data_IF_638051452694
#
_entry.id   IF_638051452694
#
_cell.length_a   1.000
_cell.length_b   1.000
_cell.length_c   1.000
_cell.angle_alpha   90.00
_cell.angle_beta   90.00
_cell.angle_gamma   90.00
#
_symmetry.space_group_name_H-M   'P 1'
#
loop_
_entity.id
_entity.type
_entity.pdbx_description
1 polymer ?
#
# COMPACT_ATOMS: atom_id res chain seq x y z
N UNK A 1 39.67 65.43 -48.11
CA UNK A 1 40.10 64.95 -46.57
C UNK A 1 39.35 63.63 -46.64
N UNK A 2 39.09 62.80 -47.23
CA UNK A 2 40.13 61.14 -47.03
C UNK A 2 38.80 60.44 -46.73
N UNK A 3 39.41 58.91 -47.18
CA UNK A 3 38.75 57.90 -47.13
C UNK A 3 40.33 57.23 -46.75
N UNK A 4 40.07 55.93 -45.84
CA UNK A 4 39.57 54.58 -45.98
C UNK A 4 38.83 54.12 -44.75
N UNK A 5 38.42 52.95 -45.00
CA UNK A 5 38.42 51.34 -44.26
C UNK A 5 38.40 51.05 -42.60
N UNK A 6 37.70 50.65 -41.95
CA UNK A 6 37.92 48.60 -41.82
C UNK A 6 36.37 48.68 -40.92
N UNK A 7 35.92 47.11 -41.26
CA UNK A 7 35.40 46.66 -40.51
C UNK A 7 36.00 44.88 -39.66
N UNK A 8 35.54 44.65 -39.05
CA UNK A 8 35.13 43.49 -38.83
C UNK A 8 33.90 43.49 -37.66
N UNK A 9 33.00 42.99 -38.09
CA UNK A 9 32.30 41.70 -37.47
C UNK A 9 32.29 41.25 -36.00
N UNK A 10 31.06 41.48 -35.14
CA UNK A 10 30.62 40.74 -34.11
C UNK A 10 29.78 39.67 -34.31
N UNK A 11 29.63 39.10 -35.70
CA UNK A 11 29.36 37.46 -35.55
C UNK A 11 29.77 36.62 -34.61
N UNK A 12 29.27 35.24 -34.11
CA UNK A 12 29.73 34.83 -32.93
C UNK A 12 29.75 34.59 -32.14
N UNK A 13 29.02 34.46 -30.82
CA UNK A 13 28.98 33.98 -29.63
C UNK A 13 27.99 33.23 -29.44
N UNK A 14 27.30 32.29 -30.51
CA UNK A 14 26.57 30.78 -30.26
C UNK A 14 27.91 30.19 -29.93
N UNK A 15 28.37 30.11 -29.29
CA UNK A 15 28.86 28.98 -28.07
C UNK A 15 28.03 27.80 -28.48
N UNK A 16 28.21 27.26 -29.67
CA UNK A 16 28.00 25.83 -30.00
C UNK A 16 28.49 24.92 -28.80
N UNK A 17 27.18 24.69 -28.15
CA UNK A 17 27.11 23.56 -26.95
C UNK A 17 27.68 22.83 -28.09
N UNK A 18 28.70 21.77 -27.84
CA UNK A 18 29.22 20.63 -28.54
C UNK A 18 28.37 19.36 -28.00
N UNK A 19 27.31 19.51 -28.28
CA UNK A 19 26.46 18.40 -28.35
C UNK A 19 27.82 17.03 -28.44
N UNK A 20 28.65 16.26 -28.09
CA UNK A 20 29.24 15.32 -28.10
C UNK A 20 28.40 14.54 -29.49
N UNK A 21 28.82 14.39 -30.36
CA UNK A 21 28.75 13.53 -31.63
C UNK A 21 28.78 11.98 -31.07
N UNK A 22 27.80 11.40 -31.07
CA UNK A 22 27.89 9.87 -30.55
C UNK A 22 28.50 9.14 -31.34
N UNK A 23 28.42 9.59 -32.89
CA UNK A 23 29.15 8.67 -33.41
C UNK A 23 31.36 8.92 -33.51
N UNK A 24 31.22 9.39 -32.41
CA UNK A 24 32.36 9.34 -31.96
C UNK A 24 33.42 8.83 -30.51
N UNK A 25 32.22 8.42 -29.74
CA UNK A 25 32.03 8.15 -28.65
C UNK A 25 33.29 6.90 -28.42
N UNK A 26 33.84 6.68 -27.86
CA UNK A 26 34.49 5.34 -27.57
C UNK A 26 33.96 4.11 -27.02
N UNK A 27 34.08 3.19 -27.12
CA UNK A 27 33.24 2.08 -26.62
C UNK A 27 32.98 1.86 -25.10
N UNK A 28 34.37 2.16 -24.38
CA UNK A 28 34.24 2.51 -22.79
C UNK A 28 33.17 3.74 -22.47
N UNK A 29 33.19 4.88 -22.78
CA UNK A 29 32.28 5.86 -22.69
C UNK A 29 30.53 5.65 -23.16
N UNK A 30 30.63 4.68 -23.98
CA UNK A 30 29.07 4.49 -24.31
C UNK A 30 28.85 3.43 -22.89
N UNK A 31 29.44 2.30 -22.83
CA UNK A 31 29.18 2.09 -21.58
C UNK A 31 28.88 2.58 -19.64
N UNK A 32 29.50 3.81 -19.75
CA UNK A 32 29.50 4.83 -19.02
C UNK A 32 28.38 5.16 -18.71
N UNK A 33 27.44 5.39 -20.33
CA UNK A 33 26.40 6.02 -20.37
C UNK A 33 25.18 5.33 -20.24
N UNK A 34 25.34 4.02 -20.71
CA UNK A 34 24.33 3.09 -20.29
C UNK A 34 24.45 2.69 -18.85
N UNK A 35 25.41 2.42 -18.06
CA UNK A 35 25.50 2.26 -16.57
C UNK A 35 25.05 3.22 -15.83
N UNK A 36 25.59 4.42 -16.43
CA UNK A 36 24.83 6.17 -15.84
C UNK A 36 23.27 6.03 -16.01
N UNK A 37 22.84 5.42 -17.19
CA UNK A 37 21.11 5.54 -17.77
C UNK A 37 20.25 4.47 -16.66
N UNK A 38 21.20 3.28 -16.30
CA UNK A 38 20.37 1.85 -16.13
C UNK A 38 20.43 2.62 -14.46
N UNK A 39 21.63 2.99 -13.67
CA UNK A 39 21.27 3.30 -12.46
C UNK A 39 20.21 4.67 -11.89
N UNK A 40 20.14 5.48 -12.98
CA UNK A 40 18.73 6.63 -12.82
C UNK A 40 17.86 5.57 -13.00
N UNK A 41 17.58 4.58 -14.10
CA UNK A 41 16.08 3.67 -14.02
C UNK A 41 16.03 3.19 -13.13
N UNK A 42 16.21 2.37 -12.51
CA UNK A 42 16.42 1.96 -11.11
C UNK A 42 15.94 3.02 -10.00
N UNK A 43 16.95 3.93 -9.75
CA UNK A 43 16.68 5.10 -8.71
C UNK A 43 14.99 5.74 -9.19
N UNK A 44 14.66 5.63 -10.38
CA UNK A 44 13.53 6.42 -10.99
C UNK A 44 12.34 5.33 -10.24
N UNK A 45 12.67 3.63 -10.24
CA UNK A 45 11.26 2.63 -10.32
C UNK A 45 11.28 2.88 -8.70
N UNK A 46 12.87 2.86 -7.83
CA UNK A 46 12.54 2.42 -6.84
C UNK A 46 11.76 3.93 -6.40
N UNK A 47 12.21 5.11 -6.73
CA UNK A 47 11.14 6.03 -6.14
C UNK A 47 9.51 6.33 -6.77
N UNK A 48 10.01 6.02 -7.84
CA UNK A 48 7.88 5.34 -7.89
C UNK A 48 7.32 4.08 -7.13
N UNK A 49 7.99 3.06 -7.12
CA UNK A 49 7.56 2.26 -6.12
C UNK A 49 7.56 2.76 -4.68
N UNK A 50 8.01 3.70 -4.40
CA UNK A 50 7.78 4.19 -3.58
C UNK A 50 6.67 5.32 -2.92
N UNK A 51 6.46 6.24 -3.90
CA UNK A 51 5.36 6.78 -4.31
C UNK A 51 4.20 6.44 -4.06
N UNK A 52 3.98 4.82 -5.07
CA UNK A 52 2.93 3.84 -4.90
C UNK A 52 2.50 3.45 -3.70
N UNK A 53 3.59 2.83 -2.80
CA UNK A 53 3.17 2.20 -1.56
C UNK A 53 2.89 3.34 -0.68
N UNK A 54 3.32 4.57 -0.29
CA UNK A 54 2.83 5.57 0.05
C UNK A 54 1.58 6.34 -0.32
N UNK A 55 1.14 6.40 -1.21
CA UNK A 55 -0.17 6.93 -2.03
C UNK A 55 -1.16 5.18 -1.67
N UNK A 56 -0.90 4.26 -1.46
CA UNK A 56 -1.61 3.22 -1.07
C UNK A 56 -1.62 3.09 0.60
N UNK A 57 -0.54 2.84 1.26
CA UNK A 57 -0.45 2.92 2.66
C UNK A 57 -1.72 4.27 3.21
N UNK A 58 -1.68 5.39 2.45
CA UNK A 58 -2.15 6.95 2.75
C UNK A 58 -3.46 6.60 2.47
N UNK A 59 -3.98 5.40 1.89
CA UNK A 59 -5.34 5.34 1.43
C UNK A 59 -6.27 4.48 2.00
N UNK A 60 -4.96 3.68 2.37
CA UNK A 60 -5.59 2.17 3.44
C UNK A 60 -5.83 2.33 5.30
N UNK A 61 -4.36 3.89 5.46
CA UNK A 61 -4.56 4.13 6.56
C UNK A 61 -6.05 5.77 6.72
N UNK A 62 -5.99 6.28 5.66
CA UNK A 62 -7.86 6.50 5.94
C UNK A 62 -8.60 6.17 6.05
N UNK A 63 -8.89 5.12 5.71
CA UNK A 63 -9.63 3.91 5.17
C UNK A 63 -10.17 2.89 6.62
N UNK A 64 -8.56 2.90 6.99
CA UNK A 64 -8.58 1.91 8.33
C UNK A 64 -9.09 3.06 9.75
N UNK A 65 -8.71 4.48 9.56
CA UNK A 65 -9.17 5.18 10.18
C UNK A 65 -10.78 5.41 10.41
N UNK A 66 -11.38 5.65 9.11
CA UNK A 66 -12.56 5.86 8.91
C UNK A 66 -13.62 5.41 9.54
N UNK A 67 -13.28 3.49 9.40
CA UNK A 67 -13.69 2.67 9.76
C UNK A 67 -13.88 2.38 10.97
N UNK A 68 -12.52 2.69 11.63
CA UNK A 68 -11.92 2.65 13.14
C UNK A 68 -13.42 3.75 13.86
N UNK A 69 -13.23 5.07 13.10
CA UNK A 69 -13.75 6.01 13.55
C UNK A 69 -15.59 5.29 13.87
N UNK A 70 -15.84 4.47 12.19
CA UNK A 70 -17.46 4.62 11.89
C UNK A 70 -17.65 3.06 12.99
N UNK A 71 -17.10 2.10 13.25
CA UNK A 71 -16.79 0.81 14.21
C UNK A 71 -17.08 1.62 15.67
N UNK A 72 -16.18 2.76 16.36
CA UNK A 72 -16.46 3.22 17.88
C UNK A 72 -18.07 4.28 17.97
N UNK A 73 -18.17 4.56 16.36
CA UNK A 73 -19.60 5.50 16.80
C UNK A 73 -20.91 5.03 16.13
N UNK A 74 -20.30 3.61 16.23
CA UNK A 74 -21.68 2.24 15.78
C UNK A 74 -21.93 1.51 17.08
N UNK A 75 -20.28 1.70 18.00
CA UNK A 75 -20.57 0.78 19.28
C UNK A 75 -21.51 1.63 20.04
N UNK A 76 -20.95 3.28 20.69
CA UNK A 76 -21.88 4.23 20.99
C UNK A 76 -23.17 3.99 20.61
N UNK A 77 -24.11 4.17 19.28
CA UNK A 77 -25.12 4.44 19.02
C UNK A 77 -25.92 3.14 19.18
N UNK A 78 -25.19 1.98 19.31
CA UNK A 78 -25.70 0.59 19.75
C UNK A 78 -25.70 0.77 21.30
N UNK A 79 -24.80 1.14 22.10
CA UNK A 79 -25.36 1.35 23.47
C UNK A 79 -26.03 2.12 23.58
N UNK A 80 -26.38 3.44 23.27
CA UNK A 80 -28.09 4.16 23.56
C UNK A 80 -28.78 3.20 23.45
N UNK A 81 -29.35 2.63 22.07
CA UNK A 81 -30.16 1.87 22.13
C UNK A 81 -30.75 0.90 22.51
N UNK A 82 -29.58 -0.04 22.90
CA UNK A 82 -29.61 -0.73 24.18
C UNK A 82 -30.43 -0.17 25.26
N UNK A 83 -29.75 0.69 26.04
CA UNK A 83 -30.46 1.57 26.62
C UNK A 83 -31.43 2.34 26.43
N UNK A 84 -32.05 2.47 25.47
CA UNK A 84 -33.17 2.83 25.18
C UNK A 84 -34.26 1.71 25.05
N UNK A 85 -33.69 0.33 24.73
CA UNK A 85 -34.77 -0.97 24.90
C UNK A 85 -34.61 -1.16 26.33
N UNK A 86 -34.08 -0.78 27.16
CA UNK A 86 -33.93 -1.26 28.35
C UNK A 86 -34.57 0.07 29.28
N UNK A 87 -34.75 1.19 28.86
CA UNK A 87 -35.87 2.45 29.84
C UNK A 87 -37.23 1.71 29.09
N UNK A 88 -37.69 1.78 27.90
CA UNK A 88 -38.97 1.62 27.07
C UNK A 88 -39.34 0.31 27.70
N UNK A 89 -38.70 -1.03 28.01
CA UNK A 89 -39.29 -1.57 28.71
C UNK A 89 -39.54 -1.74 30.54
N UNK A 90 -38.66 -0.82 30.92
CA UNK A 90 -38.71 -0.22 32.30
C UNK A 90 -39.92 0.11 33.08
N UNK A 91 -40.86 1.21 31.43
CA UNK A 91 -41.84 1.53 32.11
C UNK A 91 -43.29 0.91 32.46
N UNK A 92 -43.07 -0.77 31.57
CA UNK A 92 -44.02 -1.81 32.16
C UNK A 92 -43.12 -2.90 33.14
N UNK A 93 -42.16 -2.78 33.59
CA UNK A 93 -41.18 -3.72 34.64
C UNK A 93 -40.61 -3.61 35.27
N UNK A 94 -40.01 -3.95 36.28
CA UNK A 94 -38.72 -3.32 37.53
C UNK A 94 -37.58 -3.30 36.43
N UNK A 95 -36.77 -2.03 36.69
CA UNK A 95 -35.56 -1.90 35.60
C UNK A 95 -34.61 -2.77 35.31
N UNK A 96 -34.43 -3.66 36.79
CA UNK A 96 -33.35 -4.41 36.75
C UNK A 96 -33.92 -5.88 35.52
N UNK A 97 -35.29 -5.87 35.69
CA UNK A 97 -35.78 -7.20 34.94
C UNK A 97 -35.78 -7.10 33.27
N UNK A 98 -36.39 -5.72 33.09
CA UNK A 98 -35.57 -5.13 31.49
C UNK A 98 -34.49 -5.15 31.41
N UNK A 99 -33.31 -5.07 31.91
CA UNK A 99 -31.97 -5.18 31.78
C UNK A 99 -31.46 -6.59 31.69
N UNK A 100 -31.97 -7.65 32.21
CA UNK A 100 -31.81 -8.91 32.28
C UNK A 100 -32.54 -9.01 30.73
N UNK A 101 -33.53 -8.73 30.42
CA UNK A 101 -34.28 -9.74 29.25
C UNK A 101 -33.27 -9.06 28.38
N UNK A 102 -33.10 -8.04 28.30
CA UNK A 102 -32.19 -7.29 26.93
C UNK A 102 -31.04 -8.15 26.70
N UNK A 103 -30.47 -8.49 28.14
CA UNK A 103 -29.04 -9.01 28.17
C UNK A 103 -29.07 -10.36 27.69
N UNK A 104 -30.10 -11.04 28.20
CA UNK A 104 -30.57 -12.31 27.54
C UNK A 104 -30.62 -12.56 25.71
N UNK A 105 -30.70 -11.85 25.33
CA UNK A 105 -31.47 -11.28 24.17
C UNK A 105 -30.00 -11.21 22.91
N UNK A 106 -29.32 -9.77 23.60
CA UNK A 106 -28.11 -9.64 22.85
C UNK A 106 -26.98 -11.40 23.30
N UNK A 107 -27.14 -11.74 24.29
CA UNK A 107 -26.42 -12.54 24.53
C UNK A 107 -26.63 -13.77 23.71
N UNK A 108 -28.19 -14.23 23.46
CA UNK A 108 -28.50 -15.48 22.24
C UNK A 108 -27.87 -15.07 20.88
N UNK A 109 -28.13 -13.49 20.31
CA UNK A 109 -27.44 -13.00 19.46
C UNK A 109 -26.06 -12.87 19.40
N UNK A 110 -25.41 -12.97 20.52
CA UNK A 110 -24.22 -13.03 20.26
C UNK A 110 -23.16 -14.28 20.23
N UNK A 111 -24.07 -15.63 20.76
CA UNK A 111 -23.73 -16.89 20.86
C UNK A 111 -24.12 -17.01 19.11
N UNK A 112 -25.15 -17.18 18.50
CA UNK A 112 -25.55 -17.03 17.06
C UNK A 112 -24.19 -16.38 16.35
N UNK A 113 -24.15 -15.17 16.22
CA UNK A 113 -22.71 -14.74 15.59
C UNK A 113 -21.56 -15.78 15.86
N UNK A 114 -21.48 -15.76 17.30
CA UNK A 114 -19.94 -16.76 17.50
C UNK A 114 -20.20 -17.90 16.59
N UNK A 115 -20.66 -18.52 16.81
CA UNK A 115 -20.93 -20.09 15.91
C UNK A 115 -20.92 -20.22 14.39
N UNK A 116 -21.92 -19.28 14.18
CA UNK A 116 -21.60 -18.86 12.17
C UNK A 116 -19.95 -18.33 12.43
N UNK A 117 -19.74 -17.39 12.65
CA UNK A 117 -18.05 -17.03 12.42
C UNK A 117 -17.07 -17.77 12.65
N UNK A 118 -17.24 -18.74 13.62
CA UNK A 118 -16.73 -20.17 13.70
C UNK A 118 -16.67 -21.26 12.72
N UNK A 119 -17.63 -21.10 12.21
CA UNK A 119 -17.87 -22.15 10.92
C UNK A 119 -17.34 -21.25 9.57
N UNK A 120 -17.17 -19.95 9.38
CA UNK A 120 -16.54 -19.69 8.76
C UNK A 120 -15.09 -19.01 8.60
N UNK A 121 -14.43 -19.24 9.83
CA UNK A 121 -13.10 -19.49 10.33
C UNK A 121 -12.69 -20.95 10.05
N UNK A 122 -13.61 -21.85 10.62
CA UNK A 122 -12.91 -23.66 10.18
C UNK A 122 -13.03 -23.67 8.64
N UNK A 123 -14.04 -23.02 7.77
CA UNK A 123 -13.92 -23.51 6.64
C UNK A 123 -12.99 -22.88 5.36
N UNK A 124 -12.44 -21.92 6.25
CA UNK A 124 -11.51 -20.76 5.49
C UNK A 124 -10.14 -22.17 5.60
N UNK A 125 -9.61 -22.73 4.80
CA UNK A 125 -8.11 -23.16 4.68
C UNK A 125 -7.34 -23.10 5.56
N UNK A 126 -6.23 -23.25 5.65
CA UNK A 126 -4.99 -22.79 6.43
C UNK A 126 -4.86 -20.96 6.27
N UNK A 127 -4.34 -20.44 7.18
CA UNK A 127 -3.60 -19.19 6.66
C UNK A 127 -2.32 -19.10 6.21
N UNK A 128 -1.70 -20.96 6.15
CA UNK A 128 -0.19 -21.30 5.66
C UNK A 128 -0.78 -21.47 4.05
N UNK A 129 0.21 -20.26 3.47
CA UNK A 129 -0.21 -21.00 1.74
C UNK A 129 0.59 -21.87 1.82
N UNK A 130 0.29 -22.92 2.06
CA UNK A 130 1.21 -24.76 1.90
C UNK A 130 1.55 -24.55 0.30
N UNK A 131 0.88 -24.68 -0.72
CA UNK A 131 1.28 -24.31 -1.75
C UNK A 131 2.73 -23.29 -2.14
N UNK A 132 2.34 -22.22 -1.39
CA UNK A 132 3.90 -20.89 -1.80
C UNK A 132 4.77 -21.57 -0.87
N UNK A 133 4.88 -22.00 0.46
CA UNK A 133 5.76 -23.10 1.54
C UNK A 133 6.23 -24.42 0.10
N UNK A 134 5.40 -25.21 -0.33
CA UNK A 134 5.59 -26.44 -1.23
C UNK A 134 6.80 -25.78 -2.60
N UNK A 135 6.48 -24.47 -3.21
CA UNK A 135 7.34 -24.05 -4.01
C UNK A 135 8.37 -23.40 -3.56
N UNK A 136 8.99 -22.81 -2.70
CA UNK A 136 10.13 -22.41 -2.11
C UNK A 136 10.79 -23.73 -1.73
N UNK A 137 10.72 -24.61 -1.21
CA UNK A 137 10.65 -26.11 -0.74
C UNK A 137 11.90 -26.18 -2.27
N UNK A 138 10.78 -26.77 -3.00
CA UNK A 138 11.30 -27.04 -4.34
C UNK A 138 12.30 -26.38 -4.89
N UNK A 139 12.34 -25.02 -5.15
CA UNK A 139 13.21 -23.89 -4.94
C UNK A 139 14.17 -24.24 -4.72
N UNK A 140 14.78 -24.43 -3.55
CA UNK A 140 15.82 -25.23 -2.36
C UNK A 140 16.70 -26.11 -2.42
N UNK A 141 15.90 -26.80 -2.76
CA UNK A 141 15.87 -28.88 -3.00
C UNK A 141 16.60 -28.28 -4.41
N UNK A 142 16.31 -27.87 -5.54
CA UNK A 142 16.86 -27.56 -7.07
C UNK A 142 18.35 -26.98 -6.84
N UNK A 143 18.19 -25.51 -5.85
CA UNK A 143 19.27 -25.55 -6.28
C UNK A 143 20.55 -26.08 -5.06
N UNK A 144 20.14 -26.74 -4.14
CA UNK A 144 21.30 -28.08 -3.13
C UNK A 144 21.73 -29.22 -4.54
N UNK A 145 20.42 -29.52 -5.10
CA UNK A 145 20.95 -30.74 -6.16
C UNK A 145 21.99 -30.04 -7.10
N UNK A 146 21.70 -28.59 -7.41
CA UNK A 146 22.75 -27.68 -8.72
C UNK A 146 24.24 -27.73 -8.13
N UNK A 147 24.41 -27.73 -6.84
CA UNK A 147 25.97 -27.34 -6.28
C UNK A 147 26.23 -29.04 -5.34
N UNK A 148 25.90 -29.99 -5.56
CA UNK A 148 26.05 -30.99 -5.12
C UNK A 148 26.59 -32.02 -6.49
N UNK A 149 26.76 -31.30 -7.76
CA UNK A 149 27.54 -32.23 -8.74
C UNK A 149 28.64 -31.41 -9.18
#
# INVERSE_FOLDING_TARGET
>A
MTAPTNQPDAAGATRARTTPDPANASTGELIGQLTEQLSTLVRNEARLAQAEVTQKAKRLGVGAGLFGGAGLVGFFGLAVLISAAVLALAEALPAWLAALIVAVVLFAVAGVLALVGKKDVAQASPPIPTQAIAGVQADVATVKQGLSR
#
